data_IF_631919343978
#
_entry.id   IF_631919343978
#
_cell.length_a   1.000
_cell.length_b   1.000
_cell.length_c   1.000
_cell.angle_alpha   90.00
_cell.angle_beta   90.00
_cell.angle_gamma   90.00
#
_symmetry.space_group_name_H-M   'P 1'
#
loop_
_entity.id
_entity.type
_entity.pdbx_description
1 polymer ?
#
# COMPACT_ATOMS: atom_id res chain seq x y z
N UNK A 1 16.49 -23.79 -17.76
CA UNK A 1 16.42 -22.29 -17.54
C UNK A 1 15.78 -21.52 -17.53
N UNK A 2 15.21 -21.18 -19.05
CA UNK A 2 13.83 -20.23 -19.28
C UNK A 2 12.32 -20.76 -19.03
N UNK A 3 12.50 -22.04 -18.64
CA UNK A 3 11.03 -22.17 -18.55
C UNK A 3 10.68 -22.49 -17.11
N UNK A 4 11.76 -22.08 -15.76
CA UNK A 4 11.77 -21.57 -14.24
C UNK A 4 11.29 -20.56 -14.58
N UNK A 5 12.09 -18.92 -15.22
CA UNK A 5 11.73 -18.07 -15.18
C UNK A 5 10.26 -17.45 -15.54
N UNK A 6 9.89 -18.62 -16.20
CA UNK A 6 8.43 -18.04 -17.12
C UNK A 6 7.52 -19.03 -15.88
N UNK A 7 7.93 -19.32 -15.06
CA UNK A 7 6.71 -19.95 -14.26
C UNK A 7 6.93 -19.06 -13.02
N UNK A 8 7.79 -18.91 -12.53
CA UNK A 8 8.12 -17.60 -12.00
C UNK A 8 7.18 -15.82 -11.60
N UNK A 9 7.50 -15.58 -13.31
CA UNK A 9 6.74 -14.61 -13.48
C UNK A 9 5.08 -15.17 -13.56
N UNK A 10 4.50 -16.14 -13.81
CA UNK A 10 3.74 -16.46 -14.32
C UNK A 10 3.07 -16.96 -12.58
N UNK A 11 3.35 -17.16 -11.42
CA UNK A 11 2.89 -17.18 -9.85
C UNK A 11 3.39 -16.28 -9.39
N UNK A 12 3.73 -14.90 -9.46
CA UNK A 12 4.18 -13.41 -8.72
C UNK A 12 4.89 -14.53 -7.71
N UNK A 13 5.73 -15.58 -7.52
CA UNK A 13 6.78 -16.12 -6.51
C UNK A 13 7.55 -14.76 -6.07
N UNK A 14 6.98 -13.99 -5.17
CA UNK A 14 7.54 -13.20 -4.50
C UNK A 14 8.95 -13.31 -3.72
N UNK A 15 9.85 -12.86 -5.02
CA UNK A 15 11.28 -12.61 -4.49
C UNK A 15 11.64 -12.35 -3.47
N UNK A 16 11.55 -12.27 -1.68
CA UNK A 16 12.27 -11.83 -1.47
C UNK A 16 13.22 -10.58 -2.08
N UNK A 17 13.00 -9.89 -1.62
CA UNK A 17 13.86 -8.43 -2.08
C UNK A 17 15.25 -8.57 -1.57
N UNK A 18 16.32 -9.04 -1.72
CA UNK A 18 17.79 -8.90 -1.55
C UNK A 18 18.09 -7.61 -0.52
N UNK A 19 17.09 -6.87 -0.34
CA UNK A 19 17.10 -5.42 0.45
C UNK A 19 15.81 -5.73 1.19
N UNK A 20 15.85 -6.00 2.61
CA UNK A 20 14.93 -5.51 3.58
C UNK A 20 13.77 -5.41 3.27
N UNK A 21 12.88 -4.99 4.47
CA UNK A 21 11.27 -4.63 3.83
C UNK A 21 10.97 -3.47 2.92
N UNK A 22 10.11 -3.62 1.87
CA UNK A 22 10.17 -2.47 0.97
C UNK A 22 9.10 -0.97 1.86
N UNK A 23 9.50 -0.27 1.70
CA UNK A 23 9.49 1.02 2.29
C UNK A 23 9.65 2.47 1.07
N UNK A 24 8.75 3.35 1.61
CA UNK A 24 8.66 4.41 0.86
C UNK A 24 9.03 5.83 1.77
N UNK A 25 9.34 6.10 2.86
CA UNK A 25 9.76 6.54 3.74
C UNK A 25 10.83 6.59 3.83
N UNK A 26 11.47 4.78 4.58
CA UNK A 26 12.05 4.74 5.45
C UNK A 26 13.22 3.87 4.29
N UNK A 27 14.84 4.23 4.93
CA UNK A 27 15.49 3.34 4.25
C UNK A 27 15.28 2.13 4.79
N UNK A 28 15.96 1.05 3.89
CA UNK A 28 15.75 -0.87 4.30
C UNK A 28 16.29 -1.20 5.98
N UNK A 29 16.74 -0.42 6.26
CA UNK A 29 17.67 -0.78 8.01
C UNK A 29 16.48 -0.06 8.87
N UNK A 30 16.11 1.11 8.96
CA UNK A 30 15.27 1.61 9.37
C UNK A 30 14.10 1.38 9.27
N UNK A 31 13.44 0.96 8.26
CA UNK A 31 12.10 0.20 7.84
C UNK A 31 11.74 -0.74 8.50
N UNK A 32 13.15 -1.66 9.09
CA UNK A 32 13.16 -2.80 10.00
C UNK A 32 12.87 -3.01 11.31
N UNK A 33 13.04 -1.63 12.26
CA UNK A 33 12.78 -1.27 13.30
C UNK A 33 11.75 -0.50 13.34
N UNK A 34 11.02 -0.36 12.27
CA UNK A 34 9.69 0.59 12.44
C UNK A 34 8.72 -0.46 12.98
N UNK A 35 7.86 -0.43 13.43
CA UNK A 35 6.56 -1.33 14.38
C UNK A 35 5.23 -0.53 12.87
N UNK A 36 4.90 -2.38 12.28
CA UNK A 36 3.89 -1.89 11.72
C UNK A 36 2.35 -1.23 12.21
N UNK A 37 2.50 -1.29 12.89
CA UNK A 37 1.06 -0.50 13.85
C UNK A 37 1.84 0.94 14.56
N UNK A 38 2.72 1.52 14.23
CA UNK A 38 3.18 2.73 14.52
C UNK A 38 2.76 3.39 13.37
N UNK A 39 3.15 3.09 12.43
CA UNK A 39 2.68 3.24 10.68
C UNK A 39 0.92 3.44 10.50
N UNK A 40 0.48 1.96 10.83
CA UNK A 40 -1.26 2.53 11.02
C UNK A 40 -1.51 3.53 11.08
N UNK A 41 -0.80 3.96 12.51
CA UNK A 41 -1.35 5.05 13.66
C UNK A 41 -0.91 6.29 13.17
N UNK A 42 -0.12 6.82 12.82
CA UNK A 42 0.57 7.84 11.95
C UNK A 42 -0.48 8.39 10.76
N UNK A 43 -0.35 6.94 9.83
CA UNK A 43 -1.16 7.07 8.92
C UNK A 43 -2.59 7.04 8.38
N UNK A 44 -3.46 6.70 9.57
CA UNK A 44 -4.89 7.07 9.82
C UNK A 44 -5.15 8.47 10.26
N UNK A 45 -4.19 8.66 11.41
CA UNK A 45 -3.94 10.16 11.74
C UNK A 45 -3.71 11.18 10.27
N UNK A 46 -3.06 10.77 9.30
CA UNK A 46 -2.20 12.10 8.28
C UNK A 46 -3.99 11.76 7.62
N UNK A 47 -4.48 10.78 7.36
CA UNK A 47 -5.98 10.22 6.22
C UNK A 47 -7.10 11.10 6.88
N UNK A 48 -7.22 10.70 8.17
CA UNK A 48 -8.28 12.12 8.66
C UNK A 48 -8.12 13.47 8.57
N UNK A 49 -6.78 13.69 8.55
CA UNK A 49 -6.67 15.11 8.21
C UNK A 49 -6.94 15.81 7.02
N UNK A 50 -6.85 14.46 6.07
CA UNK A 50 -6.79 14.51 4.55
C UNK A 50 -8.55 14.35 4.28
N UNK A 51 -9.12 13.74 4.72
CA UNK A 51 -11.15 13.94 5.06
C UNK A 51 -10.96 15.14 5.43
N UNK A 52 -10.81 15.57 6.34
CA UNK A 52 -11.46 16.89 6.85
C UNK A 52 -10.84 18.50 5.31
N UNK A 53 -9.87 17.77 4.73
CA UNK A 53 -9.71 18.88 3.33
C UNK A 53 -10.60 18.25 1.89
N UNK A 54 -10.41 17.20 1.86
CA UNK A 54 -11.29 16.53 0.75
C UNK A 54 -12.43 15.28 0.96
N UNK A 55 -13.35 15.72 1.89
CA UNK A 55 -14.80 14.58 2.60
C UNK A 55 -15.00 13.66 1.33
N UNK A 56 -14.15 13.38 0.27
CA UNK A 56 -14.92 12.10 -0.73
C UNK A 56 -13.63 11.29 -0.60
N UNK A 57 -12.63 11.05 0.22
CA UNK A 57 -11.76 10.64 0.82
C UNK A 57 -12.45 9.35 1.73
N UNK A 58 -13.45 10.01 2.30
CA UNK A 58 -14.18 9.07 3.37
C UNK A 58 -14.42 7.67 3.10
N UNK A 59 -15.01 7.26 1.68
CA UNK A 59 -15.37 5.93 1.82
C UNK A 59 -14.09 5.15 1.58
N UNK A 60 -12.79 5.52 2.00
CA UNK A 60 -11.60 4.87 1.82
C UNK A 60 -11.42 4.64 3.49
N UNK A 61 -11.78 4.96 4.41
CA UNK A 61 -11.87 4.86 5.62
C UNK A 61 -11.31 3.49 6.29
N UNK A 62 -11.95 2.29 5.62
CA UNK A 62 -11.70 1.11 5.69
C UNK A 62 -10.20 0.70 5.46
N UNK A 63 -9.54 1.46 4.59
CA UNK A 63 -7.74 0.85 4.65
C UNK A 63 -7.09 1.76 5.35
N UNK A 64 -7.32 2.25 6.60
CA UNK A 64 -6.94 3.15 7.59
C UNK A 64 -7.33 2.75 8.93
N UNK A 65 -8.60 2.10 8.57
CA UNK A 65 -8.84 1.93 10.30
C UNK A 65 -8.71 0.38 10.78
N UNK A 66 -7.29 0.19 10.46
CA UNK A 66 -7.26 -1.40 10.47
C UNK A 66 -7.19 -1.79 11.77
N UNK A 67 -7.86 -2.92 11.98
CA UNK A 67 -7.87 -3.54 13.43
C UNK A 67 -6.84 -4.20 13.51
N UNK A 68 -6.25 -3.66 15.09
CA UNK A 68 -4.82 -4.67 15.68
C UNK A 68 -4.69 -6.05 15.39
N UNK A 69 -5.65 -6.89 14.93
CA UNK A 69 -5.93 -7.84 14.98
C UNK A 69 -6.33 -8.91 14.13
N UNK A 70 -5.87 -9.49 12.66
CA UNK A 70 -6.38 -10.55 11.88
C UNK A 70 -6.13 -9.96 10.40
N UNK A 71 -5.93 -8.98 9.98
CA UNK A 71 -5.36 -8.57 8.65
C UNK A 71 -3.66 -9.84 8.72
N UNK A 72 -4.55 -10.82 7.46
CA UNK A 72 -3.61 -11.52 6.96
C UNK A 72 -3.45 -10.73 5.42
N UNK A 73 -1.86 -10.71 5.15
CA UNK A 73 -1.86 -10.08 3.88
C UNK A 73 -2.45 -10.74 2.72
N UNK A 74 -2.16 -10.21 1.67
CA UNK A 74 -3.09 -10.18 0.60
C UNK A 74 -3.19 -11.63 0.02
N UNK A 75 -1.87 -12.54 -0.10
CA UNK A 75 -1.96 -13.74 -0.31
C UNK A 75 -2.69 -14.82 0.76
N UNK A 76 -3.57 -14.34 1.59
CA UNK A 76 -4.63 -14.72 2.51
C UNK A 76 -6.08 -14.61 1.67
N UNK A 77 -6.10 -13.77 0.86
CA UNK A 77 -7.63 -13.40 0.26
C UNK A 77 -7.46 -14.10 -0.93
N UNK A 78 -9.23 -14.83 -1.34
CA UNK A 78 -9.43 -15.15 -2.26
C UNK A 78 -9.12 -13.78 -3.17
N UNK A 79 -9.12 -14.77 -4.92
CA UNK A 79 -9.28 -14.09 -5.41
C UNK A 79 -10.07 -12.81 -5.96
N UNK A 80 -11.47 -12.76 -5.69
CA UNK A 80 -12.44 -11.80 -5.52
C UNK A 80 -12.15 -10.70 -4.32
N UNK A 81 -12.04 -11.25 -3.36
CA UNK A 81 -11.44 -10.29 -2.64
C UNK A 81 -10.22 -9.33 -2.89
N UNK A 82 -9.27 -9.95 -3.27
CA UNK A 82 -7.73 -9.00 -3.90
C UNK A 82 -8.52 -8.08 -5.07
N UNK A 83 -9.19 -8.96 -5.79
CA UNK A 83 -9.81 -7.94 -6.79
C UNK A 83 -10.59 -6.63 -6.30
N UNK A 84 -11.61 -6.79 -5.42
CA UNK A 84 -12.35 -5.36 -4.52
C UNK A 84 -11.22 -4.88 -3.84
N UNK A 85 -10.34 -4.56 -3.18
CA UNK A 85 -8.96 -4.48 -2.56
C UNK A 85 -8.38 -3.39 -3.59
N UNK A 86 -7.78 -4.24 -5.00
CA UNK A 86 -7.21 -3.93 -5.73
C UNK A 86 -8.24 -2.39 -6.46
N UNK A 87 -9.55 -2.46 -6.81
CA UNK A 87 -10.24 -1.54 -7.44
C UNK A 87 -10.32 -0.54 -6.13
N UNK A 88 -10.48 -0.93 -4.76
CA UNK A 88 -10.40 0.55 -3.85
C UNK A 88 -9.55 1.02 -3.66
N UNK A 89 -8.11 0.39 -3.72
CA UNK A 89 -7.12 1.14 -3.77
C UNK A 89 -6.53 2.02 -4.88
N UNK A 90 -6.92 1.50 -6.40
CA UNK A 90 -6.73 2.04 -7.37
C UNK A 90 -7.20 3.18 -7.15
N UNK A 91 -8.56 3.41 -6.81
CA UNK A 91 -9.64 4.45 -6.76
C UNK A 91 -8.53 5.46 -5.89
N UNK A 92 -8.76 5.15 -4.21
CA UNK A 92 -7.73 5.66 -3.31
C UNK A 92 -6.99 6.71 -4.43
N UNK A 93 -5.76 5.82 -4.48
CA UNK A 93 -4.74 6.46 -5.53
C UNK A 93 -4.97 8.08 -6.04
N UNK A 94 -5.75 7.56 -6.97
CA UNK A 94 -6.37 8.81 -8.21
C UNK A 94 -6.84 10.23 -7.31
N UNK A 95 -7.21 9.49 -6.48
CA UNK A 95 -7.80 10.85 -5.03
C UNK A 95 -6.19 11.55 -4.39
N UNK A 96 -5.51 10.25 -4.07
CA UNK A 96 -4.12 10.83 -3.29
C UNK A 96 -3.47 11.38 -4.29
N UNK A 97 -3.00 10.89 -5.38
CA UNK A 97 -2.19 11.91 -6.36
C UNK A 97 -2.06 13.48 -6.21
N UNK A 98 -3.14 14.25 -5.62
CA UNK A 98 -2.65 15.37 -5.36
C UNK A 98 -2.28 15.85 -4.05
N UNK A 99 -1.87 14.61 -3.22
CA UNK A 99 -1.71 14.83 -1.81
C UNK A 99 -0.21 14.26 -1.78
N UNK A 100 0.59 13.52 -2.64
CA UNK A 100 0.99 12.62 -3.11
C UNK A 100 2.98 13.33 -2.48
N UNK A 101 2.83 15.02 -3.01
CA UNK A 101 3.91 15.76 -1.86
C UNK A 101 3.85 16.48 -0.93
N UNK A 102 3.10 16.11 -0.08
CA UNK A 102 2.40 16.41 1.23
C UNK A 102 3.03 15.28 1.90
N UNK A 103 3.19 15.44 3.27
CA UNK A 103 3.89 14.41 4.30
C UNK A 103 2.94 13.23 4.43
N UNK A 104 1.73 14.50 4.37
CA UNK A 104 0.29 13.23 4.95
C UNK A 104 -0.12 12.50 3.95
N UNK A 105 0.26 12.52 2.48
CA UNK A 105 -0.01 11.64 1.53
C UNK A 105 1.03 10.69 1.81
N UNK A 106 2.21 11.27 1.81
CA UNK A 106 3.43 9.98 2.09
C UNK A 106 3.26 8.98 2.97
N UNK A 107 2.78 9.62 3.98
CA UNK A 107 2.65 8.63 5.14
C UNK A 107 0.92 7.75 4.95
N UNK A 108 0.04 8.08 4.16
CA UNK A 108 -0.41 7.44 3.48
C UNK A 108 -0.15 6.14 2.89
N UNK A 109 0.56 6.94 1.68
CA UNK A 109 1.38 5.67 1.05
C UNK A 109 2.03 4.70 1.62
N UNK A 110 3.26 4.96 2.81
CA UNK A 110 3.48 4.22 3.30
C UNK A 110 3.08 2.83 3.98
N UNK A 111 1.80 3.27 4.55
CA UNK A 111 0.74 2.24 5.03
C UNK A 111 0.53 1.35 3.89
N UNK A 112 0.21 2.13 2.48
CA UNK A 112 -0.39 1.07 1.66
C UNK A 112 0.88 0.33 0.79
N UNK A 113 1.72 0.55 0.83
CA UNK A 113 3.53 0.06 0.27
C UNK A 113 3.17 -1.65 1.16
N UNK A 114 3.54 -1.21 2.46
CA UNK A 114 4.12 -1.72 3.82
C UNK A 114 2.98 -2.73 4.01
N UNK A 115 1.65 -2.54 4.19
CA UNK A 115 0.31 -3.28 4.24
C UNK A 115 -0.13 -4.23 2.87
N UNK A 116 -0.64 -3.39 1.59
CA UNK A 116 -1.14 -3.83 0.87
C UNK A 116 -0.26 -4.66 -0.12
N UNK A 117 1.29 -4.02 -0.37
CA UNK A 117 1.97 -4.39 -1.65
C UNK A 117 1.34 -3.98 -2.69
N UNK A 118 1.34 -2.59 -2.24
CA UNK A 118 0.39 -1.97 -3.82
C UNK A 118 1.66 -1.86 -4.81
N UNK A 119 2.92 -1.89 -4.43
CA UNK A 119 4.21 -2.12 -5.37
C UNK A 119 3.96 -3.44 -6.09
N UNK A 120 3.50 -4.44 -5.72
CA UNK A 120 3.47 -5.78 -6.62
C UNK A 120 1.87 -5.55 -7.34
N UNK A 121 0.88 -5.58 -6.62
CA UNK A 121 -0.58 -5.70 -6.97
C UNK A 121 -1.12 -4.15 -7.69
N UNK A 122 -1.00 -3.38 -7.54
CA UNK A 122 -1.57 -2.38 -8.04
C UNK A 122 -0.44 -0.92 -8.65
N UNK A 123 0.70 -1.38 -9.50
CA UNK A 123 1.67 -0.92 -9.90
C UNK A 123 1.52 0.03 -10.66
N UNK A 124 0.65 -0.51 -11.76
CA UNK A 124 -0.02 1.10 -13.05
C UNK A 124 -0.61 1.81 -12.54
N UNK A 125 -1.18 1.32 -10.96
CA UNK A 125 -2.07 2.78 -10.56
C UNK A 125 -1.30 3.30 -10.15
N UNK A 126 -0.27 3.14 -9.34
CA UNK A 126 1.05 3.79 -8.74
C UNK A 126 1.73 4.73 -9.66
N UNK A 127 2.05 3.93 -10.60
CA UNK A 127 2.96 4.89 -11.26
C UNK A 127 1.98 6.07 -12.04
N UNK A 128 0.62 6.10 -12.22
CA UNK A 128 -0.56 7.15 -12.57
C UNK A 128 0.19 7.67 -12.20
N UNK A 129 -0.80 7.48 -10.51
CA UNK A 129 -0.72 8.79 -9.65
C UNK A 129 0.19 9.44 -9.19
N UNK A 130 1.81 8.78 -9.63
CA UNK A 130 2.97 9.86 -9.51
C UNK A 130 3.07 10.34 -10.76
N UNK A 131 2.16 10.78 -12.17
CA UNK A 131 2.32 11.44 -13.16
C UNK A 131 1.47 13.03 -12.76
N UNK A 132 2.12 13.96 -12.13
CA UNK A 132 1.57 15.23 -12.05
C UNK A 132 0.45 15.92 -13.34
#
# INVERSE_FOLDING_TARGET
>A
LRQLQAFKAKHNISQQPKHGKVSFLYDWREARSVEPQAIAEAALSCFQDLVAQDPSLEEFAGLFEVEKEGYKGRDFLTTEENDELNNTIERLLMHLSKHLLTDQGQTCLELLISRYDIQTYNMDALLLAGIP
#
